data_IF_704009449648
#
_entry.id   IF_704009449648
#
_cell.length_a   1.000
_cell.length_b   1.000
_cell.length_c   1.000
_cell.angle_alpha   90.00
_cell.angle_beta   90.00
_cell.angle_gamma   90.00
#
_symmetry.space_group_name_H-M   'P 1'
#
loop_
_entity.id
_entity.type
_entity.pdbx_description
1 polymer ?
#
# COMPACT_ATOMS: atom_id res chain seq x y z
N UNK A 1 -0.55 25.74 24.42
CA UNK A 1 -2.03 25.28 24.84
C UNK A 1 -1.95 24.82 25.77
N UNK A 2 -2.65 24.83 26.99
CA UNK A 2 -2.29 24.81 28.63
C UNK A 2 -2.49 23.27 28.83
N UNK A 3 -2.15 22.91 29.53
CA UNK A 3 -2.29 21.27 29.90
C UNK A 3 -3.85 20.62 30.44
N UNK A 4 -3.92 21.51 31.00
CA UNK A 4 -5.99 21.19 31.77
C UNK A 4 -6.73 20.89 30.65
N UNK A 5 -6.66 21.09 29.37
CA UNK A 5 -7.57 20.57 28.26
C UNK A 5 -8.05 19.35 27.80
N UNK A 6 -7.26 18.27 28.38
CA UNK A 6 -7.22 16.95 27.92
C UNK A 6 -8.20 15.84 28.67
N UNK A 7 -8.90 16.55 29.82
CA UNK A 7 -10.27 16.13 30.16
C UNK A 7 -11.22 16.64 29.05
N UNK A 8 -11.85 15.93 27.76
CA UNK A 8 -13.71 15.58 28.10
C UNK A 8 -14.10 15.28 27.04
N UNK A 9 -13.43 14.19 26.18
CA UNK A 9 -14.71 13.16 25.23
C UNK A 9 -15.56 12.86 25.79
N UNK A 10 -16.36 13.48 25.41
CA UNK A 10 -17.72 12.34 25.89
C UNK A 10 -17.79 11.04 25.58
N UNK A 11 -18.66 10.61 26.88
CA UNK A 11 -18.96 8.66 26.34
C UNK A 11 -19.68 8.79 25.07
N UNK A 12 -20.45 9.39 24.57
CA UNK A 12 -21.20 9.04 23.58
C UNK A 12 -20.32 9.39 22.34
N UNK A 13 -19.07 10.21 22.36
CA UNK A 13 -18.36 10.43 20.85
C UNK A 13 -17.31 9.63 20.58
N UNK A 14 -16.98 9.14 22.42
CA UNK A 14 -15.82 7.64 22.10
C UNK A 14 -17.22 6.36 21.54
N UNK A 15 -18.56 6.25 22.11
CA UNK A 15 -19.26 5.14 21.38
C UNK A 15 -19.50 5.58 19.63
N UNK A 16 -19.88 6.90 19.27
CA UNK A 16 -19.97 7.06 17.84
C UNK A 16 -18.51 6.85 16.83
N UNK A 17 -17.36 7.19 17.52
CA UNK A 17 -16.03 6.78 16.90
C UNK A 17 -15.66 5.21 16.75
N UNK A 18 -16.16 4.49 17.69
CA UNK A 18 -16.50 2.99 17.32
C UNK A 18 -17.08 3.09 16.73
N UNK A 19 -18.28 2.60 16.59
CA UNK A 19 -19.64 2.83 15.70
C UNK A 19 -19.09 3.27 14.71
N UNK A 20 -18.40 4.18 14.19
CA UNK A 20 -18.07 4.64 12.61
C UNK A 20 -17.00 3.83 12.56
N UNK A 21 -15.99 3.65 12.71
CA UNK A 21 -14.68 2.63 12.89
C UNK A 21 -15.36 1.39 12.38
N UNK A 22 -15.88 0.41 13.08
CA UNK A 22 -16.93 -0.58 12.83
C UNK A 22 -17.64 -0.60 11.32
N UNK A 23 -18.09 0.41 10.95
CA UNK A 23 -19.15 0.47 9.80
C UNK A 23 -18.14 0.53 8.48
N UNK A 24 -17.06 1.54 8.84
CA UNK A 24 -16.24 1.51 7.83
C UNK A 24 -15.22 0.30 7.49
N UNK A 25 -14.72 -0.47 8.58
CA UNK A 25 -13.96 -1.32 8.62
C UNK A 25 -12.28 -0.72 8.77
N UNK A 26 -12.71 0.05 9.59
CA UNK A 26 -11.56 0.84 10.66
C UNK A 26 -11.11 0.17 12.06
N UNK A 27 -9.63 0.62 12.69
CA UNK A 27 -9.53 -0.31 13.64
C UNK A 27 -9.98 0.32 14.54
N UNK A 28 -11.49 -0.75 15.42
CA UNK A 28 -12.30 -0.45 16.55
C UNK A 28 -11.25 -0.36 17.53
N UNK A 29 -10.37 -1.74 17.84
CA UNK A 29 -9.80 -1.63 19.59
C UNK A 29 -8.88 -0.63 19.27
N UNK A 30 -8.80 0.17 20.71
CA UNK A 30 -7.49 1.17 20.92
C UNK A 30 -6.16 0.55 20.97
N UNK A 31 -5.25 1.12 20.44
CA UNK A 31 -4.35 -0.07 19.07
C UNK A 31 -3.27 0.77 19.60
N UNK A 32 -2.04 0.73 20.42
CA UNK A 32 -0.62 1.23 20.57
C UNK A 32 -0.29 1.88 19.04
N UNK A 33 -0.14 3.10 19.32
CA UNK A 33 1.30 4.08 17.92
C UNK A 33 1.98 2.59 17.30
N UNK A 34 2.66 2.11 17.96
CA UNK A 34 3.66 1.30 17.19
C UNK A 34 3.03 -0.17 16.34
N UNK A 35 1.82 -0.43 16.88
CA UNK A 35 0.95 -1.76 16.51
C UNK A 35 0.52 -1.36 15.37
N UNK A 36 -0.27 -0.09 15.10
CA UNK A 36 -0.95 0.72 13.79
C UNK A 36 -0.07 0.19 12.73
N UNK A 37 1.45 0.39 12.76
CA UNK A 37 2.28 0.12 11.60
C UNK A 37 1.74 -0.87 10.37
N UNK A 38 1.32 -1.86 11.61
CA UNK A 38 1.09 -2.96 10.84
C UNK A 38 -0.42 -3.10 9.92
N UNK A 39 -1.48 -2.00 10.02
CA UNK A 39 -2.42 -1.58 9.59
C UNK A 39 -1.47 -1.43 8.27
N UNK A 40 -1.06 -0.09 8.53
CA UNK A 40 -0.34 0.52 7.30
C UNK A 40 0.39 -0.12 6.53
N UNK A 41 1.40 -1.22 6.96
CA UNK A 41 1.92 -2.32 6.23
C UNK A 41 1.02 -3.23 5.44
N UNK A 42 -0.61 -3.61 5.58
CA UNK A 42 -1.31 -4.35 5.05
C UNK A 42 -2.17 -3.39 3.89
N UNK A 43 -2.12 -1.99 4.53
CA UNK A 43 -2.99 -0.97 3.26
C UNK A 43 -2.40 -0.69 2.35
N UNK A 44 -0.96 -0.66 1.99
CA UNK A 44 0.18 0.04 1.36
C UNK A 44 0.46 -1.12 0.57
N UNK A 45 0.85 -0.87 -0.54
CA UNK A 45 1.24 -2.14 -1.63
C UNK A 45 2.86 -2.18 -1.34
N UNK A 46 3.46 -2.96 -0.69
CA UNK A 46 4.84 -3.09 -0.50
C UNK A 46 6.06 -3.47 -1.46
N UNK A 47 6.89 -2.18 -1.18
CA UNK A 47 7.84 -1.80 -2.17
C UNK A 47 8.42 -2.69 -3.06
N UNK A 48 8.49 -4.14 -2.79
CA UNK A 48 9.14 -4.76 -3.75
C UNK A 48 8.19 -5.35 -4.83
N UNK A 49 6.58 -5.25 -4.78
CA UNK A 49 5.63 -5.69 -5.95
C UNK A 49 5.40 -4.71 -6.52
N UNK A 50 5.54 -3.58 -6.12
CA UNK A 50 5.11 -2.23 -7.08
C UNK A 50 6.22 -2.21 -8.61
N UNK A 51 4.79 -2.59 -9.22
CA UNK A 51 5.24 -2.33 -10.91
C UNK A 51 7.00 -1.60 -11.26
N UNK A 52 6.98 -0.06 -10.83
CA UNK A 52 8.38 0.05 -10.89
C UNK A 52 9.42 -0.01 -10.71
N UNK A 53 9.17 -1.35 -9.62
CA UNK A 53 10.79 -1.92 -9.08
C UNK A 53 10.79 -2.90 -9.64
N UNK A 54 9.61 -4.36 -9.93
CA UNK A 54 10.18 -5.34 -10.41
C UNK A 54 10.18 -5.06 -11.72
N UNK A 55 9.60 -4.20 -12.60
CA UNK A 55 9.31 -3.90 -13.86
C UNK A 55 10.77 -3.26 -14.62
N UNK A 56 11.54 -2.74 -13.85
CA UNK A 56 12.87 -1.68 -13.68
C UNK A 56 13.79 -2.03 -15.32
N UNK A 57 13.72 -3.43 -15.37
CA UNK A 57 14.46 -3.53 -16.48
C UNK A 57 13.44 -4.56 -17.70
N UNK A 58 13.73 -4.10 -18.77
CA UNK A 58 12.69 -4.48 -20.52
C UNK A 58 12.99 -6.00 -20.12
N UNK A 59 12.69 -6.59 -20.85
CA UNK A 59 12.95 -8.19 -21.29
C UNK A 59 13.90 -8.12 -22.16
N UNK A 60 14.65 -8.16 -22.42
CA UNK A 60 16.07 -8.19 -22.98
C UNK A 60 16.27 -9.45 -23.97
N UNK A 61 16.35 -9.94 -23.49
CA UNK A 61 15.74 -11.85 -24.19
C UNK A 61 15.47 -12.02 -25.01
N UNK A 62 13.62 -11.83 -24.72
CA UNK A 62 12.96 -11.43 -25.74
C UNK A 62 12.76 -10.85 -26.61
N UNK A 63 13.03 -9.18 -26.77
CA UNK A 63 13.47 -8.75 -27.90
C UNK A 63 14.47 -8.96 -28.59
N UNK A 64 16.05 -9.56 -27.64
CA UNK A 64 17.19 -10.05 -29.18
C UNK A 64 16.41 -11.10 -29.47
N UNK A 65 15.99 -12.03 -28.51
CA UNK A 65 14.86 -13.76 -29.41
C UNK A 65 14.03 -13.17 -30.75
N UNK A 66 13.40 -11.98 -30.53
CA UNK A 66 12.33 -11.84 -31.63
C UNK A 66 13.30 -10.97 -32.49
N UNK A 67 14.38 -9.99 -32.50
CA UNK A 67 14.99 -9.47 -33.03
C UNK A 67 16.03 -10.29 -34.18
N UNK A 68 16.45 -11.43 -33.82
CA UNK A 68 17.42 -12.55 -34.49
C UNK A 68 16.37 -13.23 -35.00
N UNK A 69 15.15 -13.64 -34.89
CA UNK A 69 14.23 -14.21 -35.44
C UNK A 69 14.00 -13.76 -37.02
N UNK A 70 13.39 -12.57 -36.47
CA UNK A 70 12.73 -11.53 -37.58
C UNK A 70 14.11 -11.22 -38.78
N UNK A 71 15.17 -11.17 -38.03
CA UNK A 71 16.74 -11.26 -38.96
C UNK A 71 16.64 -12.57 -40.19
N UNK A 72 15.90 -13.63 -39.10
CA UNK A 72 16.89 -14.84 -40.41
C UNK A 72 15.33 -15.10 -41.14
N UNK A 73 14.34 -14.69 -41.15
CA UNK A 73 13.36 -14.34 -41.81
C UNK A 73 13.75 -13.04 -43.05
N UNK A 74 14.85 -12.62 -43.01
CA UNK A 74 14.74 -11.48 -43.49
C UNK A 74 14.00 -9.98 -43.69
N UNK A 75 13.23 -9.96 -42.72
CA UNK A 75 12.01 -8.86 -42.29
C UNK A 75 13.12 -7.69 -41.28
N UNK A 76 13.71 -7.89 -40.91
CA UNK A 76 14.72 -6.73 -39.84
C UNK A 76 16.15 -7.31 -40.28
N UNK A 77 16.81 -5.72 -40.45
CA UNK A 77 18.76 -6.30 -40.47
C UNK A 77 19.67 -5.44 -39.85
#
# INVERSE_FOLDING_TARGET
TLPWEMSTVSRYALRMARLSAQIFGEVVRPTDSKSMKVVKLFSEEPLAKRKEVYSWYPPHNTYYALMKKLRYFGLYR
#
